data_IF_404615775025
#
_entry.id   IF_404615775025
#
_cell.length_a   1.000
_cell.length_b   1.000
_cell.length_c   1.000
_cell.angle_alpha   90.00
_cell.angle_beta   90.00
_cell.angle_gamma   90.00
#
_symmetry.space_group_name_H-M   'P 1'
#
loop_
_entity.id
_entity.type
_entity.pdbx_description
1 polymer ?
#
# COMPACT_ATOMS: atom_id res chain seq x y z
N UNK A 1 -29.03 6.87 88.61
CA UNK A 1 -28.69 7.84 87.91
C UNK A 1 -28.89 7.92 86.70
N UNK A 2 -29.81 9.48 86.83
CA UNK A 2 -30.34 9.54 85.24
C UNK A 2 -30.03 9.65 83.97
N UNK A 3 -30.43 9.33 83.33
CA UNK A 3 -30.29 9.57 81.98
C UNK A 3 -30.93 10.83 81.37
N UNK A 4 -30.67 11.99 80.16
CA UNK A 4 -30.12 11.99 79.13
C UNK A 4 -30.61 13.08 79.05
N UNK A 5 -29.97 13.77 77.15
CA UNK A 5 -31.12 15.03 76.23
C UNK A 5 -29.58 15.73 75.36
N UNK A 6 -29.58 15.25 73.84
CA UNK A 6 -30.88 15.77 73.24
C UNK A 6 -30.10 17.26 72.92
N UNK A 7 -30.32 17.87 71.36
CA UNK A 7 -31.43 18.88 71.35
C UNK A 7 -30.59 20.15 71.18
N UNK A 8 -30.22 20.72 69.67
CA UNK A 8 -30.79 21.81 68.95
C UNK A 8 -29.76 22.78 69.39
N UNK A 9 -29.10 23.47 68.22
CA UNK A 9 -29.24 25.03 67.70
C UNK A 9 -28.56 25.32 66.72
N UNK A 10 -29.04 25.88 65.62
CA UNK A 10 -28.61 26.68 64.45
C UNK A 10 -29.27 28.04 64.91
N UNK A 11 -28.74 29.02 64.41
CA UNK A 11 -29.03 30.04 63.41
C UNK A 11 -28.17 30.79 62.81
N UNK A 12 -27.92 30.63 61.36
CA UNK A 12 -28.20 32.30 60.30
C UNK A 12 -26.78 32.81 60.73
N UNK A 13 -26.23 33.53 59.49
CA UNK A 13 -26.56 33.86 58.39
C UNK A 13 -25.36 34.39 57.19
N UNK A 14 -25.04 34.47 56.17
CA UNK A 14 -24.95 34.95 54.66
C UNK A 14 -23.07 35.40 54.56
N UNK A 15 -22.97 34.75 53.51
CA UNK A 15 -22.34 35.28 52.38
C UNK A 15 -22.49 34.37 51.14
N UNK A 16 -22.54 34.38 50.17
CA UNK A 16 -22.84 35.39 49.27
C UNK A 16 -21.23 34.94 48.10
N UNK A 17 -21.41 33.91 47.20
CA UNK A 17 -20.96 34.07 45.56
C UNK A 17 -21.42 33.24 45.22
N UNK A 18 -22.45 32.98 44.09
CA UNK A 18 -22.65 33.33 42.42
C UNK A 18 -21.68 32.70 42.08
N UNK A 19 -22.33 31.38 40.63
CA UNK A 19 -23.58 31.40 40.49
C UNK A 19 -23.24 30.51 39.70
N UNK A 20 -23.49 29.29 39.21
CA UNK A 20 -23.25 28.22 37.86
C UNK A 20 -24.83 28.22 37.15
N UNK A 21 -24.52 28.60 36.02
CA UNK A 21 -26.20 28.72 35.25
C UNK A 21 -25.87 27.73 34.15
N UNK A 22 -26.78 27.14 33.90
CA UNK A 22 -27.31 26.08 32.92
C UNK A 22 -26.84 26.51 31.62
N UNK A 23 -26.43 25.29 31.04
CA UNK A 23 -26.30 24.81 29.05
C UNK A 23 -27.18 24.34 29.20
N UNK A 24 -28.14 24.60 28.22
CA UNK A 24 -29.32 24.39 27.87
C UNK A 24 -29.05 24.17 25.86
N UNK A 25 -29.27 22.77 25.27
CA UNK A 25 -28.91 22.85 24.26
C UNK A 25 -29.97 23.69 23.28
N UNK A 26 -29.31 24.27 22.05
CA UNK A 26 -30.42 24.92 20.99
C UNK A 26 -29.68 24.23 19.93
N UNK A 27 -30.65 23.35 19.12
CA UNK A 27 -29.96 23.33 17.61
C UNK A 27 -30.70 24.03 16.59
N UNK A 28 -29.65 24.22 15.87
CA UNK A 28 -29.71 24.93 14.62
C UNK A 28 -29.78 24.57 13.27
N UNK A 29 -31.15 24.11 12.39
CA UNK A 29 -30.81 23.75 11.23
C UNK A 29 -31.62 24.95 10.71
N UNK A 30 -30.35 25.36 9.51
CA UNK A 30 -30.63 25.46 7.95
C UNK A 30 -29.37 26.04 7.31
N UNK A 31 -29.01 25.80 6.14
CA UNK A 31 -30.03 25.63 4.82
C UNK A 31 -28.91 25.47 3.80
N UNK A 32 -29.05 24.50 3.21
CA UNK A 32 -28.26 23.95 2.29
C UNK A 32 -28.90 25.62 1.31
N UNK A 33 -27.35 26.10 0.31
CA UNK A 33 -27.95 26.62 -0.70
C UNK A 33 -26.54 25.42 -2.19
N UNK A 34 -27.30 25.02 -2.66
CA UNK A 34 -26.46 24.16 -3.71
C UNK A 34 -26.40 25.46 -4.87
N UNK A 35 -25.08 26.15 -5.09
CA UNK A 35 -24.58 26.27 -6.66
C UNK A 35 -24.18 25.28 -7.55
N UNK A 36 -25.62 24.98 -8.22
CA UNK A 36 -24.91 24.17 -9.39
C UNK A 36 -24.01 25.29 -10.51
N UNK A 37 -22.87 24.90 -10.58
CA UNK A 37 -22.10 25.52 -11.58
C UNK A 37 -21.66 24.14 -12.61
N UNK A 38 -22.39 23.93 -13.78
CA UNK A 38 -21.58 23.15 -14.68
C UNK A 38 -20.88 23.24 -15.48
N UNK A 39 -19.73 22.65 -15.43
CA UNK A 39 -18.69 22.66 -16.68
C UNK A 39 -18.74 21.04 -16.77
N UNK A 40 -19.16 21.10 -17.83
CA UNK A 40 -18.51 19.58 -18.84
C UNK A 40 -17.18 20.14 -19.69
N UNK A 41 -16.72 19.27 -19.67
CA UNK A 41 -15.70 19.24 -20.95
C UNK A 41 -14.20 19.52 -20.54
N UNK A 42 -13.22 19.55 -20.32
CA UNK A 42 -12.66 18.52 -21.84
C UNK A 42 -11.32 17.43 -21.25
N UNK A 43 -11.43 16.53 -21.60
CA UNK A 43 -10.32 15.68 -21.67
C UNK A 43 -9.38 16.03 -22.78
N UNK A 44 -8.48 16.43 -23.15
CA UNK A 44 -7.07 16.09 -24.01
C UNK A 44 -6.26 16.40 -24.02
N UNK A 45 -5.03 15.39 -23.45
CA UNK A 45 -3.73 15.92 -24.07
C UNK A 45 -2.70 15.40 -23.97
N UNK A 46 -2.13 14.22 -24.49
CA UNK A 46 -0.99 13.12 -24.56
C UNK A 46 -1.26 11.57 -24.92
N UNK A 47 -1.91 11.46 -25.68
CA UNK A 47 -1.85 9.94 -26.82
C UNK A 47 -1.79 9.67 -28.19
N UNK A 48 -1.73 10.57 -28.37
CA UNK A 48 -1.06 10.08 -30.12
C UNK A 48 -0.01 10.43 -30.72
N UNK A 49 1.10 9.24 -31.19
CA UNK A 49 2.25 9.39 -31.66
C UNK A 49 3.05 8.55 -31.04
N UNK A 50 3.40 7.21 -31.49
CA UNK A 50 3.15 6.77 -32.90
C UNK A 50 2.53 5.07 -32.65
N UNK A 51 1.32 4.51 -33.47
CA UNK A 51 1.37 2.99 -33.82
C UNK A 51 1.05 3.26 -35.50
N UNK A 52 2.86 2.92 -35.65
CA UNK A 52 2.70 1.89 -37.20
C UNK A 52 2.30 0.39 -36.78
N UNK A 53 1.18 0.11 -37.66
CA UNK A 53 1.03 -1.46 -37.32
C UNK A 53 2.21 -2.14 -38.15
N UNK A 54 2.65 -3.27 -37.30
CA UNK A 54 3.61 -4.75 -38.22
C UNK A 54 2.73 -5.30 -37.51
N UNK A 55 2.26 -6.21 -38.57
CA UNK A 55 1.70 -7.34 -38.38
C UNK A 55 1.90 -8.84 -37.70
N UNK A 56 0.83 -9.78 -37.21
CA UNK A 56 1.08 -10.69 -36.91
C UNK A 56 1.05 -11.95 -38.14
N UNK A 57 1.87 -12.60 -37.82
CA UNK A 57 2.31 -13.72 -38.57
C UNK A 57 2.68 -14.88 -37.93
N UNK A 58 1.74 -15.71 -37.72
CA UNK A 58 2.26 -17.31 -37.39
C UNK A 58 1.34 -18.07 -38.39
N UNK A 59 1.08 -19.26 -39.10
CA UNK A 59 2.03 -20.44 -38.84
C UNK A 59 2.56 -21.38 -40.15
N UNK A 60 3.54 -21.64 -39.39
CA UNK A 60 3.59 -23.29 -40.06
C UNK A 60 4.77 -24.07 -39.40
N UNK A 61 4.35 -25.76 -38.91
CA UNK A 61 5.42 -26.50 -38.48
C UNK A 61 5.52 -27.30 -40.42
N UNK A 62 6.56 -28.08 -40.21
CA UNK A 62 6.93 -29.55 -40.38
C UNK A 62 8.40 -29.55 -40.16
N UNK A 63 8.68 -30.61 -39.49
CA UNK A 63 8.50 -32.42 -40.11
C UNK A 63 9.55 -32.45 -39.79
N UNK A 64 10.25 -33.83 -38.69
CA UNK A 64 11.12 -34.88 -38.55
C UNK A 64 12.48 -35.00 -39.20
N UNK A 65 13.36 -35.38 -38.52
CA UNK A 65 13.90 -36.62 -38.36
C UNK A 65 14.34 -37.25 -37.54
N UNK A 66 14.48 -38.38 -37.56
CA UNK A 66 15.24 -39.44 -36.54
C UNK A 66 16.64 -39.44 -36.70
N UNK A 67 17.32 -39.45 -35.49
CA UNK A 67 18.43 -40.50 -35.61
C UNK A 67 18.16 -41.41 -34.17
N UNK A 68 18.36 -42.56 -34.80
CA UNK A 68 18.81 -43.37 -33.70
C UNK A 68 20.37 -43.98 -33.55
N UNK A 69 20.41 -44.11 -32.51
CA UNK A 69 21.44 -44.74 -31.63
C UNK A 69 20.95 -45.87 -30.48
N UNK A 70 21.49 -47.11 -30.87
CA UNK A 70 21.10 -48.19 -29.99
C UNK A 70 22.86 -49.05 -29.68
N UNK A 71 22.83 -49.50 -28.42
CA UNK A 71 24.04 -50.10 -27.76
C UNK A 71 24.49 -50.08 -26.32
N UNK A 72 24.52 -50.55 -25.39
CA UNK A 72 24.07 -52.32 -25.06
C UNK A 72 24.38 -52.18 -23.40
N UNK A 73 23.73 -53.33 -22.74
CA UNK A 73 23.55 -53.82 -21.89
C UNK A 73 24.63 -54.23 -21.21
N UNK A 74 25.01 -53.84 -19.93
CA UNK A 74 26.03 -55.06 -19.24
C UNK A 74 25.81 -54.73 -17.69
N UNK A 75 25.23 -55.83 -17.18
CA UNK A 75 25.16 -55.48 -15.62
C UNK A 75 25.68 -55.15 -14.76
N UNK A 76 25.90 -54.47 -13.78
CA UNK A 76 26.94 -54.11 -12.99
C UNK A 76 26.25 -52.87 -11.39
N UNK A 77 25.78 -53.83 -10.58
CA UNK A 77 25.31 -53.54 -9.58
C UNK A 77 26.56 -52.42 -8.55
N UNK A 78 25.96 -51.07 -8.39
CA UNK A 78 26.35 -50.19 -7.35
C UNK A 78 25.68 -49.37 -6.70
N UNK A 79 24.98 -49.61 -5.47
CA UNK A 79 24.10 -48.92 -4.67
C UNK A 79 25.12 -47.38 -4.78
N UNK A 80 24.91 -46.73 -4.99
CA UNK A 80 25.25 -45.19 -4.97
C UNK A 80 24.02 -44.15 -4.77
N UNK A 81 24.61 -43.33 -3.28
CA UNK A 81 23.91 -42.90 -2.38
C UNK A 81 22.42 -41.97 -3.71
N UNK A 82 21.27 -42.10 -3.52
CA UNK A 82 20.50 -40.92 -3.88
C UNK A 82 21.03 -39.22 -3.64
N UNK A 83 21.85 -38.76 -3.97
CA UNK A 83 22.22 -36.94 -3.91
C UNK A 83 20.60 -36.68 -4.13
N UNK A 84 19.78 -36.73 -2.95
CA UNK A 84 18.63 -35.21 -2.97
C UNK A 84 19.06 -34.16 -3.28
N UNK A 85 18.93 -33.75 -3.77
CA UNK A 85 19.20 -32.34 -4.82
C UNK A 85 17.72 -31.71 -3.74
N UNK A 86 18.21 -31.09 -2.91
CA UNK A 86 17.81 -30.05 -2.28
C UNK A 86 16.46 -29.59 -3.09
N UNK A 87 15.40 -30.19 -3.01
CA UNK A 87 14.08 -29.28 -3.49
C UNK A 87 13.74 -28.39 -2.63
N UNK A 88 14.34 -27.21 -3.37
CA UNK A 88 13.57 -25.87 -2.93
C UNK A 88 12.31 -25.64 -2.73
N UNK A 89 11.72 -25.98 -1.39
CA UNK A 89 10.22 -26.09 -1.38
C UNK A 89 9.94 -25.07 -1.44
N UNK A 90 8.94 -24.42 -2.95
CA UNK A 90 8.72 -22.76 -2.70
C UNK A 90 7.78 -22.64 -1.83
N UNK A 91 8.44 -22.11 -1.16
CA UNK A 91 7.15 -21.79 0.32
C UNK A 91 5.97 -21.45 0.12
N UNK A 92 5.27 -21.78 0.60
CA UNK A 92 4.07 -21.89 -0.24
C UNK A 92 3.13 -19.87 0.06
N UNK A 93 2.87 -19.75 -1.25
CA UNK A 93 1.99 -18.37 -1.28
C UNK A 93 1.29 -18.58 0.07
N UNK A 94 1.28 -17.81 1.01
CA UNK A 94 0.43 -17.41 1.72
C UNK A 94 -0.79 -16.50 1.35
N UNK A 95 -2.22 -16.93 2.21
CA UNK A 95 -3.20 -16.41 1.46
C UNK A 95 -3.44 -14.84 1.70
N UNK A 96 -2.40 -13.97 2.46
CA UNK A 96 -2.49 -12.41 1.81
C UNK A 96 -1.30 -12.34 1.33
N UNK A 97 -1.57 -10.65 1.06
CA UNK A 97 -0.30 -9.80 -0.03
C UNK A 97 -0.38 -8.12 0.08
N UNK A 98 0.62 -8.12 0.25
CA UNK A 98 1.51 -6.95 -0.40
C UNK A 98 1.63 -6.58 -1.47
N UNK A 99 1.44 -5.67 -2.50
CA UNK A 99 1.59 -5.60 -4.06
C UNK A 99 2.07 -4.10 -4.37
N UNK A 100 2.97 -3.47 -4.31
CA UNK A 100 3.88 -2.52 -5.19
C UNK A 100 3.29 -2.37 -6.06
N UNK A 101 3.40 -1.21 -6.65
CA UNK A 101 2.57 -0.78 -7.84
C UNK A 101 3.16 0.37 -7.94
N UNK A 102 3.45 0.64 -9.03
CA UNK A 102 3.68 2.11 -10.42
C UNK A 102 2.88 2.30 -11.27
N UNK A 103 2.11 3.24 -11.21
CA UNK A 103 1.37 3.72 -12.42
C UNK A 103 1.78 5.24 -13.13
N UNK A 104 0.94 5.58 -14.10
CA UNK A 104 1.04 6.85 -14.83
C UNK A 104 0.45 7.64 -13.84
N UNK A 105 0.90 8.95 -13.47
CA UNK A 105 0.47 10.07 -13.04
C UNK A 105 1.29 11.41 -13.23
N UNK A 106 0.81 12.46 -12.83
CA UNK A 106 1.32 13.74 -13.04
C UNK A 106 3.27 13.72 -13.40
N UNK A 107 3.73 14.37 -13.75
CA UNK A 107 5.30 14.49 -14.57
C UNK A 107 5.82 13.29 -14.47
N UNK A 108 6.05 12.22 -13.22
CA UNK A 108 6.68 11.31 -13.10
C UNK A 108 6.27 9.68 -12.86
N UNK A 109 4.88 9.82 -12.05
CA UNK A 109 3.94 8.70 -12.08
C UNK A 109 3.74 8.71 -10.38
N UNK A 110 3.39 7.73 -9.82
CA UNK A 110 3.05 7.24 -8.84
C UNK A 110 2.94 6.11 -8.21
N UNK A 111 3.38 6.01 -7.19
CA UNK A 111 4.24 4.49 -6.21
C UNK A 111 3.18 4.73 -5.46
N UNK A 112 2.43 3.17 -5.25
CA UNK A 112 1.54 2.64 -3.95
C UNK A 112 1.88 1.40 -3.94
N UNK A 113 0.91 0.87 -2.23
CA UNK A 113 0.98 -0.71 -2.40
C UNK A 113 -0.82 -0.58 -2.23
N UNK A 114 -1.03 -1.73 -2.59
CA UNK A 114 -2.30 -3.00 -2.88
C UNK A 114 -2.25 -3.96 -2.01
N UNK A 115 -3.08 -3.72 -0.75
CA UNK A 115 -3.00 -5.54 0.30
C UNK A 115 -4.24 -5.68 0.46
N UNK A 116 -4.34 -6.87 1.39
CA UNK A 116 -5.27 -7.71 1.37
C UNK A 116 -5.19 -9.39 0.97
N UNK A 117 -6.30 -10.02 1.10
CA UNK A 117 -6.51 -11.29 1.02
C UNK A 117 -6.88 -11.71 -0.15
N UNK A 118 -6.35 -13.10 -1.11
CA UNK A 118 -6.37 -12.74 -2.46
C UNK A 118 -7.31 -13.72 -2.64
N UNK A 119 -8.33 -14.03 -2.05
CA UNK A 119 -9.49 -14.89 -1.90
C UNK A 119 -10.48 -13.33 -2.03
N UNK A 120 -10.33 -12.17 -1.52
CA UNK A 120 -11.41 -11.38 -1.63
C UNK A 120 -10.86 -10.11 -3.00
N UNK A 121 -12.25 -9.64 -3.42
CA UNK A 121 -11.79 -8.74 -4.80
C UNK A 121 -11.66 -7.31 -4.04
N UNK A 122 -12.15 -7.16 -3.11
CA UNK A 122 -11.73 -6.03 -2.39
C UNK A 122 -10.17 -5.63 -1.73
N UNK A 123 -9.69 -4.41 -2.07
CA UNK A 123 -8.20 -4.25 -1.65
C UNK A 123 -8.23 -3.14 -1.50
N UNK A 124 -7.16 -3.10 -0.14
CA UNK A 124 -6.95 -1.96 0.51
C UNK A 124 -5.76 -1.00 -0.50
N UNK A 125 -5.84 0.22 -0.52
CA UNK A 125 -4.69 0.97 -0.77
C UNK A 125 -4.02 1.89 0.04
N UNK A 126 -3.02 1.80 -0.21
CA UNK A 126 -2.12 3.03 0.61
C UNK A 126 -0.67 3.51 -0.23
N UNK A 127 -0.77 4.81 -0.53
CA UNK A 127 0.16 5.41 -0.91
C UNK A 127 0.36 6.84 -0.05
N UNK A 128 1.74 7.80 -0.89
CA UNK A 128 1.67 8.97 -0.01
C UNK A 128 1.88 10.24 -0.97
N UNK A 129 0.82 11.01 -1.20
CA UNK A 129 0.42 11.55 -2.37
C UNK A 129 0.42 13.13 -1.93
N UNK A 130 0.57 14.31 -2.38
CA UNK A 130 -0.01 15.69 -1.81
C UNK A 130 -1.68 15.74 -1.51
N UNK A 131 -2.42 16.48 -0.61
CA UNK A 131 -3.52 16.66 -0.83
C UNK A 131 -4.15 17.66 -1.94
N UNK A 132 -4.89 17.58 -2.80
CA UNK A 132 -5.55 18.51 -3.68
C UNK A 132 -4.86 18.06 -4.76
N UNK A 133 -4.82 18.79 -5.99
CA UNK A 133 -4.46 18.96 -7.16
C UNK A 133 -3.36 19.12 -7.73
N UNK A 134 -2.98 20.40 -8.39
CA UNK A 134 -1.77 20.56 -9.01
C UNK A 134 -1.18 21.48 -8.16
N UNK A 135 -1.36 22.53 -7.41
CA UNK A 135 -1.37 23.64 -6.85
C UNK A 135 -0.05 23.05 -5.19
N UNK A 136 -0.65 22.49 -4.63
CA UNK A 136 -0.11 21.58 -3.86
C UNK A 136 1.40 20.42 -4.07
N UNK A 137 0.78 19.84 -5.43
CA UNK A 137 1.88 19.38 -6.06
C UNK A 137 2.90 19.82 -6.65
N UNK A 138 2.77 20.84 -7.34
CA UNK A 138 3.90 21.96 -7.15
C UNK A 138 4.68 22.53 -6.05
N UNK A 139 3.77 22.80 -4.66
CA UNK A 139 4.40 23.81 -3.65
C UNK A 139 5.60 22.85 -3.11
N UNK A 140 4.64 21.25 -2.77
CA UNK A 140 6.13 20.44 -2.34
C UNK A 140 7.01 20.16 -2.95
N UNK A 141 7.38 20.60 -4.27
CA UNK A 141 8.80 20.68 -4.06
C UNK A 141 9.44 22.09 -3.37
N UNK A 142 9.05 22.51 -3.31
CA UNK A 142 10.27 23.75 -2.43
C UNK A 142 9.60 23.78 -0.76
N UNK A 143 8.94 23.32 -0.91
CA UNK A 143 8.63 22.72 1.07
C UNK A 143 7.19 21.72 1.26
N UNK A 144 7.08 21.60 2.51
CA UNK A 144 6.01 20.38 3.10
C UNK A 144 4.76 20.92 2.65
N UNK A 145 3.78 20.08 2.34
CA UNK A 145 2.35 20.34 1.92
C UNK A 145 1.64 18.88 2.54
N UNK A 146 0.28 19.46 3.08
CA UNK A 146 -0.47 18.24 3.48
C UNK A 146 -0.51 17.41 2.55
N UNK A 147 -0.42 16.09 3.23
CA UNK A 147 -0.73 14.56 2.46
C UNK A 147 -2.11 13.83 2.90
N UNK A 148 -2.22 13.22 1.45
CA UNK A 148 -3.41 11.96 1.78
C UNK A 148 -2.55 10.43 1.39
N UNK A 149 -2.97 9.30 2.21
CA UNK A 149 -2.32 8.20 2.01
C UNK A 149 -3.36 7.31 1.47
N UNK A 150 -4.11 7.23 1.27
CA UNK A 150 -5.44 6.48 0.98
C UNK A 150 -5.17 6.29 -0.65
N UNK A 151 -6.68 5.65 -1.79
CA UNK A 151 -6.11 5.27 -2.84
C UNK A 151 -6.34 6.89 -3.76
N UNK A 152 -5.71 6.98 -4.41
CA UNK A 152 -5.82 8.22 -5.16
C UNK A 152 -6.71 7.80 -6.58
N UNK A 153 -6.56 8.70 -7.83
CA UNK A 153 -7.62 8.69 -9.08
C UNK A 153 -6.57 8.08 -10.29
N UNK A 154 -6.93 6.94 -10.20
CA UNK A 154 -5.75 5.82 -11.42
C UNK A 154 -5.12 4.33 -10.64
N UNK A 155 -5.11 4.42 -9.13
CA UNK A 155 -4.62 3.90 -8.49
C UNK A 155 -5.12 1.93 -8.66
N UNK A 156 -6.78 2.10 -8.86
CA UNK A 156 -7.75 1.01 -8.72
C UNK A 156 -7.19 0.49 -10.72
N UNK A 157 -7.33 1.40 -11.62
CA UNK A 157 -7.35 1.77 -13.07
C UNK A 157 -6.16 0.60 -13.37
N UNK A 158 -6.53 -0.56 -13.93
CA UNK A 158 -5.14 -1.08 -14.66
C UNK A 158 -4.25 -0.95 -16.01
N UNK A 159 -5.36 0.15 -16.54
CA UNK A 159 -4.76 0.98 -17.82
C UNK A 159 -3.92 1.57 -17.88
N UNK A 160 -3.19 2.25 -16.10
CA UNK A 160 -2.41 3.56 -16.01
C UNK A 160 -1.30 2.29 -15.09
N UNK A 161 -1.89 1.15 -14.99
CA UNK A 161 -0.28 0.37 -14.55
C UNK A 161 0.72 -0.11 -15.18
N UNK A 162 1.98 0.21 -14.73
CA UNK A 162 3.18 0.40 -14.99
C UNK A 162 3.91 -0.94 -14.46
N UNK A 163 4.07 -1.11 -13.51
CA UNK A 163 4.37 -1.95 -12.70
C UNK A 163 4.01 -2.54 -11.79
N UNK A 164 4.04 -3.56 -11.56
CA UNK A 164 3.55 -4.72 -10.04
C UNK A 164 4.48 -5.17 -9.88
N UNK A 165 5.36 -5.60 -8.34
CA UNK A 165 5.75 -6.55 -7.04
C UNK A 165 4.85 -7.02 -6.39
N UNK A 166 3.90 -8.60 -6.39
CA UNK A 166 3.66 -8.78 -5.39
C UNK A 166 4.44 -9.63 -4.87
N UNK A 167 4.43 -9.71 -2.90
CA UNK A 167 4.76 -10.21 -2.23
C UNK A 167 3.43 -11.16 -1.15
N UNK A 168 3.82 -12.32 -1.15
CA UNK A 168 2.88 -13.38 0.20
C UNK A 168 3.06 -12.79 1.27
N UNK A 169 2.15 -13.08 2.02
CA UNK A 169 2.32 -13.22 3.27
C UNK A 169 1.33 -14.38 4.15
N UNK A 170 2.25 -14.85 5.24
CA UNK A 170 1.45 -15.83 6.06
C UNK A 170 0.24 -14.60 6.57
N UNK A 171 -0.74 -15.44 7.50
CA UNK A 171 -1.79 -14.58 8.39
C UNK A 171 -0.91 -13.94 9.55
N UNK A 172 -0.15 -14.11 10.30
CA UNK A 172 0.80 -13.90 11.35
C UNK A 172 1.31 -12.80 10.48
N UNK A 173 2.19 -13.10 9.64
CA UNK A 173 3.07 -11.80 8.77
C UNK A 173 1.94 -10.55 8.60
N UNK A 174 0.75 -10.98 7.69
CA UNK A 174 -0.41 -9.41 7.39
C UNK A 174 -0.89 -9.05 8.40
N UNK A 175 -1.03 -9.63 9.56
CA UNK A 175 -0.99 -8.43 10.71
C UNK A 175 -0.15 -7.56 11.31
N UNK A 176 0.96 -7.98 11.22
CA UNK A 176 2.10 -7.46 11.33
C UNK A 176 2.17 -6.35 10.12
N UNK A 177 2.11 -6.78 9.13
CA UNK A 177 2.62 -5.43 8.15
C UNK A 177 1.30 -4.63 7.91
N UNK A 178 -0.18 -5.43 8.15
CA UNK A 178 -1.12 -4.16 7.79
C UNK A 178 -1.07 -3.42 8.82
N UNK A 179 -0.86 -3.64 9.83
CA UNK A 179 -0.80 -2.50 11.13
C UNK A 179 -0.08 -1.45 11.21
N UNK A 180 1.56 -2.14 10.42
CA UNK A 180 2.37 -0.97 9.90
C UNK A 180 1.96 0.26 8.87
N UNK A 181 1.36 -0.43 7.91
CA UNK A 181 0.99 0.23 6.87
C UNK A 181 -0.46 1.29 7.21
N UNK A 182 -1.32 0.92 8.19
CA UNK A 182 -2.09 1.70 8.69
C UNK A 182 -1.44 2.76 9.43
N UNK A 183 -0.46 2.53 10.05
CA UNK A 183 0.38 3.20 11.19
C UNK A 183 1.01 4.05 10.38
N UNK A 184 1.35 3.89 9.40
CA UNK A 184 2.46 4.78 8.21
C UNK A 184 1.51 5.93 7.77
N UNK A 185 0.20 5.25 7.34
CA UNK A 185 -0.99 6.04 6.70
C UNK A 185 -1.54 7.32 7.57
N UNK A 186 -1.24 6.57 9.00
CA UNK A 186 -1.58 7.80 10.14
C UNK A 186 -0.59 9.13 10.80
N UNK A 187 0.06 8.61 10.70
CA UNK A 187 1.68 9.53 10.96
C UNK A 187 2.45 10.09 9.45
N UNK A 188 2.35 9.64 8.62
CA UNK A 188 2.72 10.40 7.15
C UNK A 188 1.34 11.48 6.95
N UNK A 189 1.53 12.75 8.04
CA UNK A 189 0.14 14.03 7.32
C UNK A 189 1.19 15.29 6.42
N UNK A 190 2.22 14.94 5.95
CA UNK A 190 2.60 15.96 5.41
C UNK A 190 3.83 15.27 3.82
N UNK A 191 3.69 15.68 2.78
CA UNK A 191 4.21 15.48 1.65
C UNK A 191 5.09 16.12 1.66
N UNK A 192 6.69 15.80 0.56
CA UNK A 192 7.68 16.40 -0.07
C UNK A 192 8.19 15.84 -1.35
N UNK A 193 8.21 16.19 -2.08
CA UNK A 193 9.01 15.64 -3.53
C UNK A 193 10.35 14.74 -3.48
N UNK A 194 10.94 15.46 -2.43
CA UNK A 194 12.37 14.61 -2.27
C UNK A 194 12.83 14.11 -1.19
N UNK A 195 11.74 14.17 -0.40
CA UNK A 195 11.58 13.01 1.07
C UNK A 195 10.83 12.65 1.72
N UNK A 196 9.34 12.90 1.92
CA UNK A 196 8.56 12.50 2.04
C UNK A 196 7.49 12.12 1.01
N UNK A 197 7.88 11.11 0.21
CA UNK A 197 6.91 10.80 -1.11
C UNK A 197 6.74 9.43 -1.09
N UNK A 198 6.16 9.12 -2.57
CA UNK A 198 5.25 7.50 -2.64
C UNK A 198 6.46 6.56 -2.11
N UNK A 199 7.61 6.63 -3.36
CA UNK A 199 8.57 5.67 -3.28
C UNK A 199 9.34 5.29 -1.71
N UNK A 200 9.68 6.71 -1.06
CA UNK A 200 10.00 6.76 0.40
C UNK A 200 8.69 5.87 1.25
N UNK A 201 7.85 6.11 0.71
CA UNK A 201 6.60 5.32 1.92
C UNK A 201 6.57 3.70 1.67
N UNK A 202 6.49 3.73 0.26
CA UNK A 202 6.40 2.51 -0.07
C UNK A 202 7.73 1.36 -0.11
N UNK A 203 8.95 1.98 0.07
CA UNK A 203 10.39 1.99 0.59
C UNK A 203 10.22 1.71 2.47
N UNK A 204 9.61 2.16 3.00
CA UNK A 204 9.09 1.88 4.46
C UNK A 204 8.73 0.94 4.51
N UNK A 205 7.20 0.07 3.82
CA UNK A 205 6.53 -1.04 4.16
C UNK A 205 8.01 -1.92 3.65
N UNK A 206 8.35 -1.75 2.37
CA UNK A 206 9.27 -2.91 2.27
C UNK A 206 10.42 -3.16 2.99
N UNK A 207 11.01 -2.14 3.42
CA UNK A 207 11.97 -3.05 4.50
C UNK A 207 11.41 -3.17 6.04
N UNK A 208 10.20 -2.79 5.88
CA UNK A 208 9.65 -3.22 7.15
C UNK A 208 8.90 -5.20 7.18
N UNK A 209 9.29 -5.24 5.96
CA UNK A 209 8.84 -7.08 5.09
C UNK A 209 9.82 -7.42 5.00
N UNK A 210 11.34 -6.47 5.31
CA UNK A 210 12.63 -6.88 5.08
C UNK A 210 12.94 -7.41 3.78
N UNK A 211 12.54 -6.58 2.63
CA UNK A 211 12.73 -6.61 1.48
C UNK A 211 14.14 -5.53 1.49
N UNK A 212 15.20 -5.95 0.53
CA UNK A 212 16.00 -4.71 0.25
C UNK A 212 14.96 -3.91 -0.36
N UNK A 213 15.41 -2.52 -0.30
CA UNK A 213 15.12 -1.32 -0.85
C UNK A 213 15.93 -0.41 -1.38
N UNK A 214 15.45 0.32 -3.14
CA UNK A 214 15.94 0.93 -3.47
C UNK A 214 16.23 2.34 -2.99
N UNK A 215 17.06 3.39 -3.66
CA UNK A 215 16.78 5.27 -3.58
C UNK A 215 15.61 5.45 -3.85
N UNK A 216 15.13 6.09 -3.03
CA UNK A 216 13.69 6.57 -2.79
C UNK A 216 13.64 7.82 -3.86
N UNK A 217 14.52 8.40 -4.51
CA UNK A 217 13.98 9.88 -5.42
C UNK A 217 14.41 8.76 -6.65
N UNK A 218 13.92 8.02 -7.12
CA UNK A 218 13.92 7.18 -8.38
C UNK A 218 12.32 7.59 -9.03
N UNK A 219 11.89 6.97 -10.45
CA UNK A 219 10.67 7.09 -10.94
C UNK A 219 10.10 6.17 -10.43
N UNK A 220 8.50 6.32 -9.72
CA UNK A 220 7.93 5.09 -9.46
C UNK A 220 8.26 3.40 -10.43
N UNK A 221 8.08 3.92 -11.35
CA UNK A 221 8.33 2.75 -12.22
C UNK A 221 9.64 2.04 -12.23
N UNK A 222 10.40 2.80 -12.37
CA UNK A 222 11.83 2.37 -12.26
C UNK A 222 12.40 1.71 -10.56
N UNK A 223 11.83 2.08 -9.58
CA UNK A 223 11.62 2.34 -8.09
C UNK A 223 11.58 0.58 -7.91
N UNK A 224 9.95 0.57 -8.34
CA UNK A 224 9.07 -0.82 -8.27
C UNK A 224 10.03 -2.17 -9.18
N UNK A 225 10.56 -1.97 -10.16
CA UNK A 225 11.26 -2.82 -10.86
C UNK A 225 12.77 -2.69 -10.04
N UNK A 226 13.26 -1.92 -9.60
CA UNK A 226 14.33 -2.05 -9.00
C UNK A 226 14.46 -2.82 -7.77
N UNK A 227 13.49 -2.70 -7.10
CA UNK A 227 12.84 -3.73 -5.82
C UNK A 227 12.61 -4.60 -6.06
N UNK A 228 11.84 -5.12 -6.96
CA UNK A 228 12.25 -7.03 -7.67
C UNK A 228 13.14 -7.28 -7.82
N UNK A 229 14.08 -6.50 -8.45
CA UNK A 229 15.24 -7.32 -9.31
C UNK A 229 16.45 -7.40 -7.78
N UNK A 230 15.98 -6.30 -6.53
CA UNK A 230 17.33 -6.65 -5.88
C UNK A 230 17.05 -7.35 -4.65
N UNK A 231 15.41 -8.07 -4.76
CA UNK A 231 15.20 -9.11 -4.21
C UNK A 231 14.91 -10.31 -5.19
N UNK A 232 15.52 -10.57 -6.13
CA UNK A 232 15.62 -11.34 -6.28
C UNK A 232 14.15 -12.04 -7.35
N UNK A 233 13.49 -11.18 -7.40
CA UNK A 233 11.77 -11.73 -7.38
C UNK A 233 11.04 -13.03 -6.15
N UNK A 234 11.36 -12.29 -5.47
CA UNK A 234 10.75 -13.33 -4.16
C UNK A 234 9.73 -12.55 -4.11
N UNK A 235 8.77 -13.76 -4.36
CA UNK A 235 7.16 -13.26 -4.17
C UNK A 235 6.96 -13.73 -2.41
N UNK A 236 7.75 -14.17 -1.48
CA UNK A 236 7.26 -14.91 -0.49
C UNK A 236 8.05 -14.13 0.64
N UNK A 237 7.49 -13.50 1.67
CA UNK A 237 8.36 -13.06 3.30
C UNK A 237 7.77 -13.81 4.11
N UNK A 238 9.13 -14.03 5.11
CA UNK A 238 8.60 -14.16 6.67
C UNK A 238 9.26 -13.15 7.82
N UNK A 239 8.16 -12.77 8.42
CA UNK A 239 8.99 -11.71 9.26
C UNK A 239 9.97 -11.98 10.43
N UNK A 240 11.02 -11.40 11.22
CA UNK A 240 11.27 -12.48 12.18
C UNK A 240 10.52 -12.85 13.56
N UNK A 241 10.55 -13.88 14.55
CA UNK A 241 9.83 -13.94 15.61
C UNK A 241 10.05 -13.09 16.47
N UNK A 242 9.31 -11.93 16.81
CA UNK A 242 9.57 -11.14 18.13
C UNK A 242 10.48 -11.63 18.99
N UNK A 243 11.92 -11.13 19.18
CA UNK A 243 12.71 -11.69 20.22
C UNK A 243 12.41 -10.69 21.17
#
# INVERSE_FOLDING_TARGET
MSCPCEGLKVPKSKRTQIGLRLLAGISVVAASVTLEVGISHAQQLAAQTDQAPLQQEKPRKPSSRSVVAAAVAGPGASVSGADAKPVRRSAAKGPYYVDFRARTAASYGHAFVWYGKTSQKMVDVAGLHPAGDVLPYMLGHLTWVPSETGASYGDLDVQYLLASYRVYLSEADAKKVFAYIKHLQATSPLWNAETTNCTAFIGRIASFMGLKTPFHLQKPEDYVNQLRDMNDGRQTVQLASDR
#
